data_IF_759176817417
#
_entry.id   IF_759176817417
#
_cell.length_a   1.000
_cell.length_b   1.000
_cell.length_c   1.000
_cell.angle_alpha   90.00
_cell.angle_beta   90.00
_cell.angle_gamma   90.00
#
_symmetry.space_group_name_H-M   'P 1'
#
loop_
_entity.id
_entity.type
_entity.pdbx_description
1 polymer ?
#
# COMPACT_ATOMS: atom_id res chain seq x y z
N UNK A 1 -17.70 -13.84 -0.28
CA UNK A 1 -17.50 -14.59 0.74
C UNK A 1 -18.93 -15.30 1.26
N UNK A 2 -20.34 -14.69 0.80
CA UNK A 2 -21.39 -14.89 1.26
C UNK A 2 -22.17 -14.34 2.08
N UNK A 3 -22.01 -13.28 2.50
CA UNK A 3 -22.32 -12.83 3.20
C UNK A 3 -24.07 -11.99 2.92
N UNK A 4 -24.68 -12.07 3.75
CA UNK A 4 -26.10 -11.80 3.99
C UNK A 4 -26.08 -10.88 4.40
N UNK A 5 -27.54 -9.86 3.81
CA UNK A 5 -27.79 -8.70 4.45
C UNK A 5 -29.57 -8.81 4.59
N UNK A 6 -30.17 -8.25 5.54
CA UNK A 6 -31.50 -8.30 5.91
C UNK A 6 -31.98 -6.71 4.89
N UNK A 7 -33.19 -6.90 4.86
CA UNK A 7 -33.65 -5.40 4.19
C UNK A 7 -35.14 -5.50 4.95
N UNK A 8 -35.33 -4.18 5.21
CA UNK A 8 -36.56 -3.77 6.11
C UNK A 8 -36.78 -2.64 4.91
N UNK A 9 -38.59 -2.61 4.79
CA UNK A 9 -39.31 -1.50 4.82
C UNK A 9 -39.79 -0.73 5.44
N UNK A 10 -39.41 0.74 5.60
CA UNK A 10 -40.56 1.27 6.38
C UNK A 10 -41.96 2.03 5.78
N UNK A 11 -43.17 1.51 6.31
CA UNK A 11 -44.34 2.15 5.90
C UNK A 11 -45.06 3.36 6.43
N UNK A 12 -44.58 3.84 7.13
CA UNK A 12 -45.22 4.91 8.04
C UNK A 12 -44.22 6.10 7.61
N UNK A 13 -45.16 7.19 6.67
CA UNK A 13 -44.98 8.37 6.61
C UNK A 13 -43.34 8.90 7.51
N UNK A 14 -43.79 8.95 8.64
CA UNK A 14 -42.45 9.39 9.55
C UNK A 14 -41.31 8.21 9.74
N UNK A 15 -41.56 7.17 9.63
CA UNK A 15 -40.60 6.33 9.19
C UNK A 15 -39.69 6.55 7.86
N UNK A 16 -40.50 6.95 7.01
CA UNK A 16 -39.59 7.74 5.90
C UNK A 16 -39.00 8.38 5.64
N UNK A 17 -39.40 9.30 6.52
CA UNK A 17 -38.81 10.73 6.39
C UNK A 17 -38.00 10.92 7.28
N UNK A 18 -37.83 9.77 8.44
CA UNK A 18 -36.75 9.61 9.31
C UNK A 18 -35.70 9.17 8.12
N UNK A 19 -36.06 7.86 7.49
CA UNK A 19 -34.70 7.46 6.99
C UNK A 19 -34.33 8.10 5.81
N UNK A 20 -35.15 9.09 5.31
CA UNK A 20 -34.59 9.60 4.36
C UNK A 20 -33.57 10.74 4.79
N UNK A 21 -33.63 11.60 5.89
CA UNK A 21 -33.35 12.68 6.56
C UNK A 21 -32.00 12.16 7.82
N UNK A 22 -31.81 11.08 7.87
CA UNK A 22 -31.07 10.31 9.07
C UNK A 22 -30.24 9.71 8.90
N UNK A 23 -31.15 8.52 8.33
CA UNK A 23 -30.43 6.72 7.84
C UNK A 23 -29.57 6.76 6.62
N UNK A 24 -29.77 7.86 5.77
CA UNK A 24 -28.91 7.48 4.41
C UNK A 24 -27.70 7.57 4.25
N UNK A 25 -27.33 7.14 3.20
CA UNK A 25 -25.75 6.59 3.44
C UNK A 25 -25.05 8.07 3.29
N UNK A 26 -25.51 8.55 2.25
CA UNK A 26 -25.12 10.25 1.93
C UNK A 26 -24.22 10.84 3.16
N UNK A 27 -25.45 10.64 4.20
CA UNK A 27 -24.99 11.66 5.50
C UNK A 27 -24.12 11.06 6.49
N UNK A 28 -23.87 9.68 6.29
CA UNK A 28 -23.15 9.00 6.97
C UNK A 28 -21.70 8.74 6.70
N UNK A 29 -21.23 9.37 6.33
CA UNK A 29 -19.15 9.60 5.58
C UNK A 29 -18.58 9.72 6.77
N UNK A 30 -18.65 10.49 8.06
CA UNK A 30 -17.69 10.34 9.39
C UNK A 30 -17.89 9.20 10.17
N UNK A 31 -17.17 8.91 11.03
CA UNK A 31 -17.43 7.84 11.92
C UNK A 31 -17.70 8.65 13.59
N UNK A 32 -18.99 8.09 13.52
CA UNK A 32 -19.12 8.99 14.89
C UNK A 32 -18.29 9.22 15.82
N UNK A 33 -17.47 7.81 16.27
CA UNK A 33 -16.77 7.86 17.33
C UNK A 33 -15.20 8.93 17.40
N UNK A 34 -14.90 8.82 16.21
CA UNK A 34 -13.25 9.76 16.10
C UNK A 34 -13.51 10.85 14.43
N UNK A 35 -14.68 11.21 13.91
CA UNK A 35 -14.90 11.94 12.83
C UNK A 35 -13.73 11.69 11.89
N UNK A 36 -13.33 10.58 11.56
CA UNK A 36 -12.33 10.12 10.70
C UNK A 36 -13.72 9.57 9.64
N UNK A 37 -13.27 9.71 8.26
CA UNK A 37 -14.16 9.39 7.27
C UNK A 37 -13.84 7.93 6.83
N UNK A 38 -15.57 7.15 7.22
CA UNK A 38 -15.63 5.67 6.36
C UNK A 38 -15.54 5.56 5.33
N UNK A 39 -15.64 6.42 4.17
CA UNK A 39 -16.43 5.88 3.38
C UNK A 39 -14.71 6.48 2.02
N UNK A 40 -13.42 5.82 3.04
CA UNK A 40 -12.31 5.50 2.14
C UNK A 40 -12.49 4.43 1.10
N UNK A 41 -11.77 4.75 -0.50
CA UNK A 41 -11.78 3.59 -1.07
C UNK A 41 -11.02 2.77 -0.74
N UNK A 42 -10.94 1.38 -1.35
CA UNK A 42 -10.28 0.37 -0.33
C UNK A 42 -9.85 -0.80 -2.12
N UNK A 43 -9.09 -1.56 -1.73
CA UNK A 43 -8.49 -2.31 -2.56
C UNK A 43 -8.29 -2.01 -3.68
N UNK A 44 -8.74 -2.44 -5.22
CA UNK A 44 -8.28 -2.15 -6.42
C UNK A 44 -8.72 -0.69 -6.90
N UNK A 45 -9.50 -0.12 -6.09
CA UNK A 45 -9.94 1.55 -6.57
C UNK A 45 -8.27 2.18 -6.01
N UNK A 46 -7.97 1.88 -4.73
CA UNK A 46 -6.55 2.54 -4.29
C UNK A 46 -5.64 2.68 -5.12
N UNK A 47 -5.17 0.91 -5.29
CA UNK A 47 -4.40 0.93 -6.27
C UNK A 47 -4.44 1.65 -7.48
N UNK A 48 -5.43 1.47 -8.24
CA UNK A 48 -5.78 2.55 -9.13
C UNK A 48 -5.47 3.76 -9.36
N UNK A 49 -5.73 4.70 -8.44
CA UNK A 49 -5.61 5.94 -7.93
C UNK A 49 -4.12 6.10 -7.50
N UNK A 50 -3.05 5.28 -6.47
CA UNK A 50 -2.08 5.14 -6.64
C UNK A 50 -1.15 5.02 -7.90
N UNK A 51 -1.79 3.98 -9.18
CA UNK A 51 -0.98 4.08 -10.21
C UNK A 51 -0.78 5.21 -11.19
N UNK A 52 -2.18 5.87 -11.17
CA UNK A 52 -2.12 6.85 -11.74
C UNK A 52 -1.21 8.55 -11.33
N UNK A 53 -1.37 8.19 -10.25
CA UNK A 53 -0.41 9.85 -9.42
C UNK A 53 0.45 9.42 -9.13
N UNK A 54 1.53 7.70 -9.90
CA UNK A 54 2.71 7.83 -9.31
C UNK A 54 3.41 8.22 -10.31
N UNK A 55 5.13 9.49 -10.32
CA UNK A 55 5.94 9.28 -11.42
C UNK A 55 6.92 8.08 -11.85
N UNK A 56 6.70 8.38 -13.46
CA UNK A 56 8.07 7.67 -13.92
C UNK A 56 8.84 8.17 -14.08
N UNK A 57 9.97 8.01 -14.71
CA UNK A 57 11.35 8.78 -15.00
C UNK A 57 11.73 7.57 -16.17
N UNK A 58 11.98 8.66 -17.59
CA UNK A 58 12.77 7.84 -18.56
C UNK A 58 13.74 6.98 -17.93
N UNK A 59 13.51 5.42 -18.61
CA UNK A 59 14.82 4.79 -18.65
C UNK A 59 15.26 4.26 -20.06
N UNK A 60 16.89 3.83 -19.80
CA UNK A 60 17.12 3.22 -21.33
C UNK A 60 16.04 2.34 -21.61
N UNK A 61 15.52 1.57 -21.08
CA UNK A 61 14.71 0.74 -21.11
C UNK A 61 12.94 0.64 -21.23
N UNK A 62 12.70 2.16 -20.57
CA UNK A 62 11.28 2.17 -21.22
C UNK A 62 11.22 3.73 -21.10
N UNK A 63 10.97 4.07 -22.26
CA UNK A 63 11.28 5.77 -22.93
C UNK A 63 9.50 6.28 -22.45
N UNK A 64 9.58 7.41 -21.54
CA UNK A 64 8.39 7.97 -21.29
C UNK A 64 7.98 9.21 -22.05
N UNK A 65 6.99 8.96 -22.58
CA UNK A 65 6.28 10.02 -23.86
C UNK A 65 5.69 10.79 -22.96
N UNK A 66 5.84 12.16 -23.18
CA UNK A 66 5.60 13.53 -22.75
C UNK A 66 6.56 14.23 -21.70
N UNK A 67 7.70 13.18 -21.28
CA UNK A 67 8.60 13.66 -19.96
C UNK A 67 8.69 15.15 -19.91
N UNK A 68 9.08 16.13 -19.56
CA UNK A 68 9.30 17.44 -19.47
C UNK A 68 8.79 18.94 -20.28
N UNK A 69 7.34 18.15 -20.74
CA UNK A 69 6.54 19.02 -21.49
C UNK A 69 5.55 20.17 -20.71
N UNK A 70 5.24 21.22 -20.75
CA UNK A 70 4.97 21.84 -20.58
C UNK A 70 3.97 22.18 -20.84
N UNK A 71 2.31 22.51 -20.48
CA UNK A 71 1.16 22.66 -21.06
C UNK A 71 0.96 23.60 -20.74
N UNK A 72 -0.55 24.35 -21.05
CA UNK A 72 -0.98 26.03 -20.73
C UNK A 72 -1.94 25.80 -19.59
N UNK A 73 -2.88 24.42 -20.42
CA UNK A 73 -4.17 24.24 -19.03
C UNK A 73 -4.57 22.85 -19.30
N UNK A 74 -5.26 22.15 -18.43
CA UNK A 74 -5.39 20.82 -17.60
C UNK A 74 -6.22 19.92 -19.07
N UNK A 75 -7.20 21.19 -19.69
CA UNK A 75 -7.86 20.36 -20.98
C UNK A 75 -6.53 19.81 -22.25
N UNK A 76 -5.54 21.00 -22.10
CA UNK A 76 -4.77 20.27 -22.97
C UNK A 76 -3.97 19.33 -23.18
N UNK A 77 -3.60 18.88 -21.67
CA UNK A 77 -3.16 17.69 -21.07
C UNK A 77 -4.08 16.38 -21.10
N UNK A 78 -5.80 16.39 -20.87
CA UNK A 78 -6.20 15.22 -21.73
C UNK A 78 -6.66 15.54 -23.08
N UNK A 79 -6.38 16.37 -23.96
CA UNK A 79 -6.18 16.67 -25.17
C UNK A 79 -5.22 15.12 -25.72
N UNK A 80 -3.60 15.67 -24.88
CA UNK A 80 -2.65 15.05 -25.63
C UNK A 80 -2.47 13.87 -24.72
N UNK A 81 -3.25 13.15 -23.67
CA UNK A 81 -3.15 12.06 -23.28
C UNK A 81 -4.33 11.17 -23.84
N UNK A 82 -5.40 11.93 -24.39
CA UNK A 82 -6.68 11.04 -25.63
C UNK A 82 -5.35 10.66 -26.57
N UNK A 83 -4.65 11.58 -27.77
CA UNK A 83 -4.02 11.34 -28.89
C UNK A 83 -2.86 10.69 -28.48
N UNK A 84 -2.76 10.11 -27.26
CA UNK A 84 -1.48 9.24 -26.44
C UNK A 84 -0.08 10.12 -26.89
N UNK A 85 0.17 10.99 -27.22
CA UNK A 85 1.41 11.80 -27.15
C UNK A 85 1.81 12.22 -25.43
N UNK A 86 0.98 11.23 -24.59
CA UNK A 86 1.54 11.80 -23.58
C UNK A 86 1.54 10.40 -22.75
N UNK A 87 2.40 10.48 -21.43
CA UNK A 87 2.16 8.92 -20.71
C UNK A 87 1.14 9.31 -19.42
N UNK A 88 0.62 8.58 -19.02
CA UNK A 88 -0.31 8.32 -17.95
C UNK A 88 0.94 9.10 -16.24
N UNK A 89 2.20 8.44 -16.52
CA UNK A 89 3.12 8.90 -15.13
C UNK A 89 4.04 9.58 -16.04
N UNK A 90 3.91 10.11 -16.94
CA UNK A 90 4.93 11.48 -17.47
C UNK A 90 5.07 12.63 -16.08
N UNK A 91 6.45 12.78 -16.08
CA UNK A 91 6.52 14.25 -15.48
C UNK A 91 5.98 15.33 -16.05
N UNK A 92 5.17 16.49 -16.29
CA UNK A 92 4.88 17.54 -17.33
C UNK A 92 4.89 18.54 -15.96
N UNK A 93 4.94 20.14 -16.90
CA UNK A 93 4.39 21.10 -15.80
C UNK A 93 3.18 21.82 -16.73
N UNK A 94 2.32 21.95 -15.91
CA UNK A 94 1.08 22.48 -16.62
C UNK A 94 0.79 24.07 -15.21
N UNK A 95 0.25 24.71 -16.32
CA UNK A 95 -0.39 26.32 -15.19
C UNK A 95 -1.99 25.53 -14.64
N UNK A 96 -1.90 25.88 -13.62
CA UNK A 96 -3.50 25.35 -13.07
C UNK A 96 -3.53 26.40 -11.74
N UNK A 97 -4.85 26.56 -11.59
CA UNK A 97 -5.49 27.13 -10.13
C UNK A 97 -4.97 26.30 -8.76
N UNK A 98 -4.41 27.12 -7.84
CA UNK A 98 -4.18 26.49 -6.80
C UNK A 98 -4.26 27.41 -5.77
N UNK A 99 -4.27 27.39 -4.44
CA UNK A 99 -3.78 27.74 -3.07
C UNK A 99 -2.52 28.34 -2.83
N UNK A 100 -2.36 29.99 -3.43
CA UNK A 100 -1.03 30.04 -2.85
C UNK A 100 -0.92 30.12 -1.49
N UNK A 101 0.44 30.69 -0.71
CA UNK A 101 0.82 30.16 0.67
C UNK A 101 0.40 31.15 1.43
N UNK A 102 -0.61 32.19 0.77
CA UNK A 102 -1.35 33.36 1.58
C UNK A 102 -3.64 32.74 1.77
N UNK A 103 -3.25 31.65 0.69
CA UNK A 103 -4.48 30.89 0.72
C UNK A 103 -5.57 31.83 -0.45
N UNK A 104 -4.82 32.35 -1.36
CA UNK A 104 -5.87 33.03 -2.57
C UNK A 104 -5.52 31.98 -3.86
N UNK A 105 -6.84 31.45 -4.24
CA UNK A 105 -6.48 31.00 -5.77
C UNK A 105 -5.80 31.29 -6.50
N UNK A 106 -4.95 31.01 -7.24
CA UNK A 106 -3.90 31.88 -8.17
C UNK A 106 -3.23 30.88 -8.97
N UNK A 107 -3.47 31.62 -10.19
CA UNK A 107 -2.35 30.66 -11.76
C UNK A 107 -1.16 30.40 -11.41
N UNK A 108 -0.77 29.27 -10.82
CA UNK A 108 0.64 28.99 -11.03
C UNK A 108 1.04 27.53 -11.84
N UNK A 109 2.61 28.08 -12.58
CA UNK A 109 2.84 26.77 -13.06
C UNK A 109 3.29 25.83 -11.73
N UNK A 110 2.78 24.59 -12.08
CA UNK A 110 3.19 23.27 -11.18
C UNK A 110 3.83 22.42 -12.02
N UNK A 111 5.19 22.03 -10.98
CA UNK A 111 5.52 20.10 -11.84
C UNK A 111 4.47 19.33 -10.75
N UNK A 112 4.08 18.10 -12.36
CA UNK A 112 2.92 17.80 -11.37
C UNK A 112 3.21 16.44 -12.43
N UNK A 113 2.46 15.29 -12.47
CA UNK A 113 1.79 14.15 -13.27
C UNK A 113 1.07 14.33 -14.30
N UNK A 114 0.65 13.64 -15.76
CA UNK A 114 -1.20 13.35 -16.00
C UNK A 114 -1.74 12.98 -15.40
N UNK A 115 -1.52 11.83 -14.59
CA UNK A 115 -2.57 11.66 -13.82
C UNK A 115 -3.03 12.23 -12.73
N UNK A 116 -1.90 13.00 -11.94
CA UNK A 116 -2.73 13.96 -11.10
C UNK A 116 -3.94 14.79 -11.65
N UNK A 117 -3.25 15.79 -12.97
CA UNK A 117 -4.10 16.14 -13.80
C UNK A 117 -5.19 15.64 -13.82
N UNK A 118 -5.53 14.69 -14.50
CA UNK A 118 -6.81 14.03 -14.37
C UNK A 118 -7.40 13.86 -13.04
N UNK A 119 -7.01 13.27 -12.24
CA UNK A 119 -7.24 13.33 -11.02
C UNK A 119 -8.17 14.78 -10.53
N UNK A 120 -7.18 15.93 -10.60
CA UNK A 120 -7.80 17.41 -9.78
C UNK A 120 -8.97 17.84 -11.13
N UNK A 121 -8.74 16.80 -12.12
CA UNK A 121 -10.09 17.80 -12.95
C UNK A 121 -11.66 17.36 -12.20
N UNK A 122 -11.22 16.27 -11.46
CA UNK A 122 -12.51 16.12 -10.28
C UNK A 122 -12.45 16.16 -9.00
N UNK A 123 -11.78 16.98 -8.23
CA UNK A 123 -11.26 17.39 -7.31
C UNK A 123 -12.37 18.93 -7.19
N UNK A 124 -13.05 19.19 -6.19
CA UNK A 124 -13.83 20.64 -6.04
C UNK A 124 -12.88 21.52 -6.16
N UNK A 125 -13.20 22.71 -6.71
CA UNK A 125 -11.98 23.79 -6.87
C UNK A 125 -11.42 24.34 -5.30
N UNK A 126 -12.88 24.50 -4.07
CA UNK A 126 -12.54 24.82 -3.15
C UNK A 126 -11.32 23.83 -2.25
N UNK A 127 -10.72 22.68 -2.49
CA UNK A 127 -9.69 21.81 -2.03
C UNK A 127 -8.76 22.14 -2.60
N UNK A 128 -8.41 23.16 -3.34
CA UNK A 128 -6.92 23.27 -4.07
C UNK A 128 -6.60 22.16 -4.82
N UNK A 129 -5.66 22.60 -5.33
CA UNK A 129 -4.90 21.49 -6.46
C UNK A 129 -3.96 20.27 -5.45
N UNK A 130 -4.49 18.53 -5.92
CA UNK A 130 -3.39 17.81 -4.89
C UNK A 130 -2.33 17.06 -5.87
N UNK A 131 -1.16 17.43 -4.97
CA UNK A 131 0.23 17.05 -6.19
C UNK A 131 0.78 16.08 -4.97
N UNK A 132 0.42 14.95 -4.99
CA UNK A 132 0.76 13.83 -3.84
C UNK A 132 0.34 12.63 -4.33
N UNK A 133 0.81 11.26 -4.19
CA UNK A 133 0.69 10.28 -4.52
C UNK A 133 -0.11 9.51 -3.59
N UNK A 134 -1.46 9.04 -4.40
CA UNK A 134 -2.50 8.57 -3.77
C UNK A 134 -2.69 7.61 -3.14
N UNK A 135 -2.36 7.05 -1.71
CA UNK A 135 -2.26 6.28 -0.74
C UNK A 135 -3.43 5.44 0.00
N UNK A 136 -3.83 4.99 0.52
CA UNK A 136 -5.15 4.80 1.34
C UNK A 136 -5.25 5.70 2.39
N UNK A 137 -3.82 6.09 2.91
CA UNK A 137 -3.77 7.27 3.95
C UNK A 137 -3.55 8.60 3.28
N UNK A 138 -3.04 8.75 2.42
CA UNK A 138 -2.92 10.34 2.02
C UNK A 138 -4.71 10.32 1.18
N UNK A 139 -5.47 9.42 0.71
CA UNK A 139 -6.88 9.95 0.19
C UNK A 139 -8.07 9.92 1.43
N UNK A 140 -7.55 9.72 3.12
CA UNK A 140 -8.56 9.43 3.86
C UNK A 140 -8.10 11.16 4.60
N UNK A 141 -7.11 11.84 4.28
CA UNK A 141 -7.02 12.79 4.50
C UNK A 141 -7.23 13.80 3.56
N UNK A 142 -7.18 13.95 2.35
CA UNK A 142 -7.69 14.65 1.63
C UNK A 142 -8.69 14.74 1.73
N UNK A 143 -10.06 13.17 1.72
CA UNK A 143 -11.66 13.38 1.63
C UNK A 143 -12.14 14.27 2.93
N UNK A 144 -11.04 13.87 4.15
CA UNK A 144 -11.08 14.70 5.30
C UNK A 144 -11.24 16.43 5.04
N UNK A 145 -10.30 17.03 4.07
CA UNK A 145 -9.42 18.19 3.74
C UNK A 145 -10.85 18.76 2.71
N UNK A 146 -11.71 17.98 1.63
CA UNK A 146 -12.43 18.44 0.75
C UNK A 146 -13.84 18.32 1.90
N UNK A 147 -13.95 17.26 2.49
CA UNK A 147 -15.48 17.33 3.13
C UNK A 147 -15.41 19.10 4.36
N UNK A 148 -14.25 19.59 4.80
CA UNK A 148 -14.09 20.83 5.74
C UNK A 148 -14.57 22.04 4.45
N UNK A 149 -13.78 21.84 3.66
CA UNK A 149 -13.76 22.63 2.51
C UNK A 149 -15.07 23.00 1.41
N UNK A 150 -16.01 22.02 1.74
CA UNK A 150 -17.27 21.83 0.56
C UNK A 150 -18.05 21.35 1.49
N UNK A 151 -19.16 20.85 1.03
CA UNK A 151 -20.37 20.43 1.71
C UNK A 151 -20.40 18.62 1.31
N UNK A 152 -21.27 18.06 2.27
CA UNK A 152 -21.60 16.89 2.05
C UNK A 152 -21.94 16.07 0.82
N UNK A 153 -23.05 16.28 0.17
CA UNK A 153 -23.26 16.33 -1.08
C UNK A 153 -22.51 16.01 -1.92
N UNK A 154 -21.69 17.06 -2.19
CA UNK A 154 -20.52 17.95 -3.07
C UNK A 154 -19.50 16.39 -2.62
N UNK A 155 -18.76 16.18 -1.75
CA UNK A 155 -18.01 15.10 -1.39
C UNK A 155 -18.60 13.77 -1.84
N UNK A 156 -19.95 13.40 -1.44
CA UNK A 156 -20.46 11.86 -1.74
C UNK A 156 -20.39 12.41 -3.56
N UNK A 157 -20.52 13.20 -4.16
CA UNK A 157 -19.76 13.43 -5.49
C UNK A 157 -18.78 12.86 -6.16
N UNK A 158 -17.83 13.46 -5.11
CA UNK A 158 -16.50 13.44 -5.42
C UNK A 158 -16.09 11.87 -5.00
N UNK A 159 -16.69 11.46 -4.11
CA UNK A 159 -16.40 9.88 -3.79
C UNK A 159 -16.76 9.00 -5.00
N UNK A 160 -17.68 9.34 -5.98
CA UNK A 160 -18.35 8.24 -6.69
C UNK A 160 -17.74 8.53 -7.76
N UNK A 161 -17.28 10.05 -8.11
CA UNK A 161 -16.15 10.23 -9.45
C UNK A 161 -15.06 9.24 -9.04
N UNK A 162 -14.51 9.08 -7.97
CA UNK A 162 -13.18 8.89 -7.37
C UNK A 162 -13.09 7.24 -7.75
N UNK A 163 -14.45 6.73 -7.19
CA UNK A 163 -14.81 5.51 -7.05
C UNK A 163 -14.37 4.80 -8.72
N UNK A 164 -15.28 5.58 -9.76
CA UNK A 164 -15.30 4.82 -11.43
C UNK A 164 -14.03 5.27 -11.34
N UNK A 165 -13.26 6.53 -11.34
CA UNK A 165 -11.82 6.23 -11.75
C UNK A 165 -10.74 5.93 -10.88
N UNK A 166 -11.17 5.10 -10.04
CA UNK A 166 -10.18 4.29 -9.59
C UNK A 166 -10.33 3.10 -10.25
N UNK A 167 -11.23 2.80 -10.52
CA UNK A 167 -11.77 1.13 -10.93
C UNK A 167 -11.13 1.21 -12.86
N UNK A 168 -11.08 2.41 -13.19
CA UNK A 168 -11.25 2.41 -14.66
C UNK A 168 -9.75 2.62 -15.41
N UNK A 169 -9.10 3.12 -14.06
CA UNK A 169 -7.35 2.95 -13.89
C UNK A 169 -6.95 1.88 -13.67
N UNK A 170 -7.28 1.18 -12.51
CA UNK A 170 -7.03 -0.55 -12.10
C UNK A 170 -7.08 -0.89 -13.35
N UNK A 171 -8.23 -1.22 -13.78
CA UNK A 171 -8.41 -1.94 -15.32
C UNK A 171 -7.23 -1.47 -16.49
N UNK A 172 -7.06 -0.26 -16.85
CA UNK A 172 -6.33 0.30 -17.89
C UNK A 172 -5.46 0.05 -17.35
N UNK A 173 -4.45 0.09 -16.15
CA UNK A 173 -2.78 -0.14 -15.23
C UNK A 173 -2.66 -1.83 -15.39
N UNK A 174 -3.56 -3.17 -15.91
CA UNK A 174 -3.28 -4.08 -15.63
C UNK A 174 -2.46 -4.97 -14.81
N UNK A 175 -2.44 -4.20 -14.11
CA UNK A 175 -1.58 -4.90 -12.85
C UNK A 175 -1.67 -6.23 -12.56
N UNK A 176 -0.96 -6.99 -12.56
CA UNK A 176 -1.02 -8.59 -12.15
C UNK A 176 -0.13 -8.79 -11.68
N UNK A 177 -0.60 -10.14 -10.81
CA UNK A 177 0.45 -10.18 -9.84
C UNK A 177 1.27 -11.64 -10.15
N UNK A 178 2.91 -11.75 -10.81
CA UNK A 178 3.23 -13.01 -11.22
C UNK A 178 4.38 -13.71 -10.07
N UNK A 179 4.66 -14.71 -10.40
CA UNK A 179 6.49 -15.24 -8.95
C UNK A 179 6.91 -14.64 -9.62
N UNK A 180 7.59 -13.92 -11.08
CA UNK A 180 8.57 -13.04 -11.55
C UNK A 180 8.96 -11.69 -10.62
N UNK A 181 7.54 -11.21 -10.14
CA UNK A 181 7.46 -9.87 -9.36
C UNK A 181 8.12 -10.19 -8.03
N UNK A 182 8.05 -11.37 -7.44
CA UNK A 182 9.01 -11.92 -6.00
C UNK A 182 10.18 -11.76 -6.10
N UNK A 183 11.04 -10.75 -5.95
CA UNK A 183 12.48 -10.55 -5.91
C UNK A 183 13.04 -11.27 -4.75
N UNK A 184 13.58 -12.65 -5.13
CA UNK A 184 14.48 -13.14 -3.49
C UNK A 184 15.81 -12.61 -3.38
N UNK A 185 16.57 -12.09 -2.48
CA UNK A 185 17.76 -12.26 -2.41
C UNK A 185 18.63 -12.36 -2.72
N UNK A 186 19.83 -12.26 -3.50
CA UNK A 186 20.81 -13.46 -3.20
C UNK A 186 21.69 -13.65 -2.32
N UNK A 187 21.78 -12.41 -1.11
CA UNK A 187 22.19 -12.46 0.17
C UNK A 187 21.73 -13.33 1.22
N UNK A 188 20.60 -13.94 0.75
CA UNK A 188 19.79 -14.76 1.53
C UNK A 188 20.89 -15.69 2.18
N UNK A 189 21.64 -16.47 1.10
CA UNK A 189 22.47 -17.89 1.58
C UNK A 189 23.37 -17.16 1.94
N UNK A 190 24.11 -16.04 1.91
CA UNK A 190 25.36 -16.06 2.29
C UNK A 190 24.82 -15.02 4.11
N UNK A 191 23.55 -14.46 4.40
CA UNK A 191 23.33 -14.28 5.75
C UNK A 191 22.73 -15.72 6.61
N UNK A 192 21.96 -16.71 5.69
CA UNK A 192 21.88 -17.78 7.10
C UNK A 192 22.98 -18.07 6.92
N UNK A 193 23.82 -18.39 6.35
CA UNK A 193 25.19 -19.13 6.22
C UNK A 193 26.16 -18.70 7.71
N UNK A 194 26.34 -16.86 7.65
CA UNK A 194 26.63 -16.15 8.52
C UNK A 194 26.10 -16.41 9.71
N UNK A 195 24.92 -16.32 9.75
CA UNK A 195 24.04 -16.75 10.99
C UNK A 195 24.15 -18.03 11.62
N UNK A 196 24.32 -19.25 10.93
CA UNK A 196 24.72 -20.42 11.36
C UNK A 196 25.87 -20.44 12.19
N UNK A 197 26.82 -19.82 11.56
CA UNK A 197 28.35 -19.72 12.06
C UNK A 197 28.16 -18.98 13.38
N UNK A 198 27.48 -17.90 13.53
CA UNK A 198 27.10 -17.22 15.22
C UNK A 198 26.25 -18.52 15.68
N UNK A 199 25.49 -18.99 15.85
CA UNK A 199 25.06 -20.27 16.54
C UNK A 199 26.08 -21.59 16.71
N UNK A 200 26.27 -21.52 15.95
CA UNK A 200 27.26 -22.83 16.09
C UNK A 200 28.48 -22.40 17.52
N UNK A 201 29.05 -21.22 16.95
CA UNK A 201 30.01 -20.28 18.20
C UNK A 201 28.85 -20.41 19.80
N UNK A 202 27.44 -19.91 19.61
CA UNK A 202 27.03 -19.88 20.82
C UNK A 202 27.06 -21.52 21.22
N UNK A 203 26.72 -22.42 20.72
CA UNK A 203 26.79 -23.69 20.84
C UNK A 203 28.69 -24.48 21.28
N UNK A 204 28.76 -23.78 20.86
CA UNK A 204 30.60 -24.60 21.53
C UNK A 204 30.58 -23.49 22.69
N UNK A 205 30.49 -22.50 22.74
CA UNK A 205 30.77 -21.70 24.55
C UNK A 205 29.19 -22.33 25.15
N UNK A 206 28.63 -22.85 24.58
CA UNK A 206 27.61 -23.43 25.82
C UNK A 206 28.10 -25.26 26.21
N UNK A 207 28.47 -25.73 25.12
CA UNK A 207 29.42 -27.41 25.33
C UNK A 207 30.79 -26.77 26.58
N UNK A 208 31.66 -25.65 26.36
CA UNK A 208 32.39 -25.38 27.19
C UNK A 208 32.31 -24.84 28.56
N UNK A 209 30.72 -24.84 28.74
CA UNK A 209 30.05 -24.45 29.90
C UNK A 209 30.29 -22.73 30.45
N UNK A 210 30.32 -22.21 29.34
CA UNK A 210 30.57 -20.78 29.48
C UNK A 210 29.20 -19.80 29.94
N UNK A 211 27.77 -20.61 28.98
CA UNK A 211 26.54 -19.95 28.84
C UNK A 211 25.69 -20.62 29.40
N UNK A 212 24.59 -20.49 30.11
CA UNK A 212 23.27 -21.44 30.58
C UNK A 212 22.58 -21.53 29.74
N UNK A 213 21.97 -22.87 29.94
CA UNK A 213 20.80 -23.07 28.54
C UNK A 213 19.77 -22.21 28.14
N UNK A 214 19.48 -21.51 28.72
CA UNK A 214 18.67 -20.53 28.76
C UNK A 214 19.01 -19.16 28.15
N UNK A 215 20.80 -18.75 28.42
CA UNK A 215 20.94 -17.74 27.89
C UNK A 215 21.44 -18.38 26.04
N UNK A 216 21.71 -19.40 26.02
CA UNK A 216 22.08 -20.38 24.75
C UNK A 216 20.68 -19.65 23.57
N UNK A 217 19.58 -20.41 24.66
CA UNK A 217 18.21 -20.47 23.82
C UNK A 217 17.92 -18.46 23.12
N UNK A 218 18.01 -18.03 24.26
CA UNK A 218 17.69 -16.90 24.01
C UNK A 218 18.55 -15.79 22.60
N UNK A 219 19.69 -16.43 22.89
CA UNK A 219 20.79 -15.24 22.03
C UNK A 219 20.75 -16.25 20.56
N UNK A 220 20.08 -17.54 20.39
CA UNK A 220 20.50 -18.24 19.15
C UNK A 220 18.81 -17.73 18.52
N UNK A 221 17.60 -17.26 19.60
CA UNK A 221 15.91 -16.46 19.14
C UNK A 221 16.52 -15.23 18.73
N UNK A 222 17.56 -14.32 19.34
CA UNK A 222 17.86 -12.91 18.81
C UNK A 222 18.53 -13.04 17.31
N UNK A 223 19.83 -14.16 17.21
CA UNK A 223 20.47 -14.07 16.24
C UNK A 223 19.54 -13.94 14.87
N UNK A 224 18.60 -15.52 15.15
CA UNK A 224 17.34 -15.31 13.81
C UNK A 224 16.60 -14.00 13.95
N UNK A 225 16.15 -13.55 14.48
CA UNK A 225 15.48 -12.41 14.74
C UNK A 225 15.69 -11.42 13.74
N UNK A 226 16.97 -10.97 14.37
CA UNK A 226 18.10 -10.23 13.71
C UNK A 226 18.12 -10.08 12.50
N UNK A 227 18.55 -11.42 11.87
CA UNK A 227 19.05 -11.77 10.26
C UNK A 227 17.34 -11.68 9.38
N UNK A 228 16.41 -12.32 10.13
CA UNK A 228 14.77 -12.10 9.88
C UNK A 228 14.95 -10.93 9.46
N UNK A 229 15.06 -9.94 10.15
CA UNK A 229 14.19 -8.32 9.83
C UNK A 229 15.60 -7.85 9.16
N UNK A 230 16.77 -8.23 9.08
CA UNK A 230 17.75 -7.27 8.19
C UNK A 230 17.43 -8.42 6.56
N UNK A 231 17.02 -9.32 6.24
CA UNK A 231 16.66 -10.00 5.11
C UNK A 231 15.11 -9.49 4.75
N UNK A 232 14.29 -8.68 5.18
CA UNK A 232 13.19 -8.49 5.36
C UNK A 232 12.99 -6.85 4.45
N UNK A 233 14.14 -6.24 4.92
CA UNK A 233 14.65 -5.02 5.15
C UNK A 233 15.22 -4.71 3.28
N UNK A 234 16.36 -5.92 3.24
CA UNK A 234 16.94 -5.82 1.67
C UNK A 234 15.91 -6.46 0.75
N UNK A 235 14.91 -7.12 1.18
CA UNK A 235 13.84 -7.97 0.23
C UNK A 235 13.09 -6.63 -0.40
N UNK A 236 12.85 -5.41 0.57
CA UNK A 236 11.58 -4.56 0.69
C UNK A 236 12.66 -3.66 -0.76
N UNK A 237 13.86 -3.28 0.28
CA UNK A 237 14.53 -2.39 -0.59
C UNK A 237 14.72 -2.64 -2.38
N UNK A 238 15.12 -4.04 -2.86
CA UNK A 238 15.07 -4.53 -3.92
C UNK A 238 13.72 -4.28 -4.05
N UNK A 239 12.61 -5.00 -4.12
CA UNK A 239 11.10 -4.61 -4.75
C UNK A 239 10.62 -3.02 -4.92
N UNK A 240 11.14 -2.61 -3.62
CA UNK A 240 11.15 -0.59 -3.83
C UNK A 240 12.12 0.04 -4.99
N UNK A 241 13.04 -0.69 -5.78
CA UNK A 241 13.94 -0.01 -6.29
C UNK A 241 13.40 -1.01 -7.49
N UNK A 242 12.88 -1.94 -7.65
CA UNK A 242 12.81 -2.91 -8.81
C UNK A 242 11.51 -1.63 -9.73
N UNK A 243 12.09 -1.68 -11.24
CA UNK A 243 11.28 -0.79 -12.34
C UNK A 243 10.86 0.49 -11.58
N UNK A 244 11.76 1.29 -10.93
CA UNK A 244 11.17 2.73 -9.96
C UNK A 244 10.05 2.37 -9.44
N UNK A 245 9.95 1.09 -8.59
CA UNK A 245 9.10 0.85 -7.88
C UNK A 245 7.73 0.67 -8.11
N UNK A 246 7.46 0.45 -9.53
CA UNK A 246 6.18 0.30 -10.92
C UNK A 246 6.15 -1.39 -10.12
N UNK A 247 7.14 -2.64 -9.34
CA UNK A 247 6.79 -3.34 -9.63
C UNK A 247 5.24 -3.93 -8.63
N UNK A 248 4.48 -4.90 -9.56
CA UNK A 248 3.41 -4.96 -8.92
C UNK A 248 2.69 -5.14 -7.42
N UNK A 249 3.91 -6.02 -6.36
CA UNK A 249 4.13 -6.36 -5.25
C UNK A 249 3.80 -5.31 -4.59
N UNK A 250 5.08 -4.40 -4.89
CA UNK A 250 5.14 -3.14 -4.11
C UNK A 250 4.59 -2.01 -4.24
N UNK A 251 3.98 -1.99 -5.40
CA UNK A 251 2.82 -1.30 -5.36
C UNK A 251 1.51 -1.43 -4.86
N UNK A 252 0.96 -2.84 -4.27
CA UNK A 252 0.22 -3.25 -3.54
C UNK A 252 0.04 -2.91 -2.26
N UNK A 253 1.31 -2.97 -1.72
CA UNK A 253 1.67 -2.85 -0.21
C UNK A 253 1.87 -1.67 0.01
N UNK A 254 2.60 -0.74 -1.15
CA UNK A 254 2.84 0.92 -0.71
C UNK A 254 1.67 1.78 -0.58
N UNK A 255 0.87 1.27 -2.06
CA UNK A 255 -0.83 1.82 -1.91
C UNK A 255 -1.53 1.58 -0.71
N UNK A 256 -0.95 0.71 -0.13
CA UNK A 256 -2.18 0.02 1.28
C UNK A 256 -3.41 -0.57 0.78
N UNK A 257 -3.46 -0.88 -0.62
CA UNK A 257 -4.61 -1.27 -0.95
C UNK A 257 -4.74 -3.16 -0.79
N UNK A 258 -3.86 -3.69 -0.76
CA UNK A 258 -3.36 -4.90 -0.54
C UNK A 258 -2.22 -5.42 0.25
N UNK A 259 -2.11 -6.65 1.15
CA UNK A 259 -1.19 -7.07 1.24
C UNK A 259 -0.57 -6.44 2.72
N UNK A 260 0.37 -7.46 3.21
CA UNK A 260 1.40 -6.64 4.63
C UNK A 260 2.69 -6.75 4.60
N UNK A 261 3.75 -5.91 5.10
CA UNK A 261 5.12 -6.11 4.96
C UNK A 261 5.54 -7.60 5.64
N UNK A 262 4.78 -8.10 6.29
CA UNK A 262 4.74 -9.50 7.03
C UNK A 262 4.49 -10.71 5.93
N UNK A 263 3.40 -10.43 5.01
CA UNK A 263 3.12 -11.41 4.34
C UNK A 263 4.57 -11.23 3.23
N UNK A 264 4.83 -10.31 2.92
CA UNK A 264 5.66 -10.10 1.58
C UNK A 264 7.12 -10.88 2.01
N UNK A 265 7.20 -10.41 3.45
CA UNK A 265 8.45 -11.33 4.09
C UNK A 265 8.81 -13.01 3.74
N UNK A 266 7.29 -13.29 3.75
CA UNK A 266 7.15 -15.12 3.64
C UNK A 266 6.88 -15.65 2.72
N UNK A 267 6.95 -14.30 1.45
CA UNK A 267 7.51 -14.53 0.28
C UNK A 267 8.69 -14.45 -0.61
N UNK A 268 9.17 -13.33 0.03
CA UNK A 268 10.02 -13.30 -0.51
C UNK A 268 11.49 -13.66 0.39
N UNK A 269 11.31 -13.46 1.39
CA UNK A 269 12.71 -13.72 2.18
C UNK A 269 12.81 -14.97 3.44
N UNK A 270 12.59 -15.42 4.73
CA UNK A 270 12.47 -16.46 4.78
C UNK A 270 11.18 -16.51 6.14
N UNK A 271 10.79 -17.49 6.22
CA UNK A 271 9.23 -17.67 7.47
C UNK A 271 10.00 -17.22 8.77
N UNK A 272 10.92 -17.75 9.30
CA UNK A 272 11.50 -17.47 10.30
C UNK A 272 11.07 -18.20 11.37
N UNK A 273 11.13 -17.83 12.90
CA UNK A 273 10.88 -18.44 14.16
C UNK A 273 9.47 -19.10 14.21
N UNK A 274 8.71 -19.61 14.65
CA UNK A 274 7.49 -20.38 14.81
C UNK A 274 7.21 -20.89 16.16
N UNK A 275 6.02 -19.94 16.72
CA UNK A 275 5.74 -20.25 17.71
C UNK A 275 5.12 -21.76 17.98
N UNK A 276 5.73 -22.23 19.72
CA UNK A 276 4.89 -23.60 19.48
C UNK A 276 3.29 -23.43 20.31
N UNK A 277 2.49 -24.32 19.23
CA UNK A 277 1.05 -24.69 20.15
C UNK A 277 1.27 -24.75 21.68
N UNK A 278 0.59 -23.96 22.45
CA UNK A 278 0.24 -23.59 23.79
C UNK A 278 -0.04 -25.39 24.32
N UNK A 279 0.32 -26.32 25.14
CA UNK A 279 -0.28 -27.01 25.52
C UNK A 279 -0.87 -26.82 26.85
N UNK A 280 -1.99 -26.66 27.44
CA UNK A 280 -3.23 -26.11 28.50
C UNK A 280 -2.34 -25.90 29.72
N UNK A 281 -1.35 -26.75 30.17
CA UNK A 281 -0.84 -26.19 31.69
C UNK A 281 1.06 -25.63 31.18
N UNK A 282 1.19 -25.63 30.46
CA UNK A 282 2.74 -24.65 30.35
C UNK A 282 2.26 -23.08 29.71
N UNK A 283 2.88 -22.09 30.84
CA UNK A 283 3.06 -20.71 31.05
C UNK A 283 3.99 -20.33 30.23
N UNK A 284 3.61 -20.28 28.77
CA UNK A 284 4.57 -19.35 27.77
C UNK A 284 4.59 -20.27 26.71
N UNK A 285 4.12 -18.86 25.37
CA UNK A 285 4.53 -19.63 24.15
C UNK A 285 6.02 -19.52 23.72
N UNK A 286 6.40 -21.01 23.89
CA UNK A 286 8.05 -20.81 23.90
C UNK A 286 7.91 -20.86 22.18
N UNK A 287 9.19 -20.63 21.74
CA UNK A 287 9.84 -20.42 20.26
C UNK A 287 10.69 -21.65 20.16
N UNK A 288 10.16 -21.94 18.70
CA UNK A 288 10.64 -23.08 18.04
C UNK A 288 12.34 -23.01 17.46
N UNK A 289 13.49 -22.91 18.40
CA UNK A 289 14.83 -22.66 17.92
C UNK A 289 15.24 -22.70 16.69
N UNK A 290 14.59 -23.82 16.00
CA UNK A 290 14.92 -23.99 14.47
C UNK A 290 14.34 -23.08 13.81
N UNK A 291 14.64 -22.07 13.00
CA UNK A 291 13.59 -21.58 12.07
C UNK A 291 13.43 -22.11 10.34
N UNK A 292 12.28 -21.46 10.08
CA UNK A 292 12.36 -21.62 8.82
C UNK A 292 12.91 -20.77 7.83
N UNK A 293 14.11 -21.28 7.23
CA UNK A 293 14.91 -20.85 6.04
C UNK A 293 13.93 -20.46 4.83
N UNK A 294 13.28 -21.28 4.41
CA UNK A 294 12.41 -21.54 3.31
C UNK A 294 11.33 -19.96 2.91
N UNK A 295 11.14 -20.13 2.25
CA UNK A 295 9.97 -19.28 1.86
C UNK A 295 8.68 -19.75 0.58
N UNK A 296 7.40 -19.02 0.79
CA UNK A 296 6.63 -19.46 -0.29
C UNK A 296 6.73 -20.00 -1.81
N UNK A 297 7.56 -19.21 -1.97
CA UNK A 297 7.84 -19.05 -3.54
C UNK A 297 9.23 -19.99 -3.75
N UNK A 298 10.13 -20.60 -2.88
CA UNK A 298 10.76 -22.00 -2.81
C UNK A 298 10.24 -23.19 -2.68
N UNK A 299 9.42 -23.16 -1.93
CA UNK A 299 8.42 -24.03 -1.33
C UNK A 299 8.85 -24.59 0.14
N UNK A 300 8.32 -25.15 0.94
CA UNK A 300 8.83 -25.76 2.36
C UNK A 300 8.72 -26.79 2.16
N UNK A 301 9.76 -27.82 3.04
CA UNK A 301 10.56 -29.38 2.97
C UNK A 301 9.13 -29.77 4.08
N UNK A 302 9.03 -31.07 4.27
CA UNK A 302 7.80 -30.91 5.07
C UNK A 302 7.86 -31.22 6.62
N UNK A 303 9.64 -31.15 7.01
CA UNK A 303 9.51 -30.31 8.12
C UNK A 303 9.22 -28.99 8.69
N UNK A 304 9.36 -28.55 7.82
CA UNK A 304 9.62 -26.83 7.67
C UNK A 304 7.39 -26.73 7.55
N UNK A 305 7.03 -27.50 7.18
CA UNK A 305 5.15 -27.45 6.81
C UNK A 305 5.02 -27.82 7.96
N UNK A 306 5.12 -28.79 8.76
CA UNK A 306 4.70 -29.23 9.93
C UNK A 306 5.19 -28.35 11.38
N UNK A 307 6.00 -27.97 11.32
CA UNK A 307 6.38 -26.86 12.36
C UNK A 307 5.71 -25.28 12.04
N UNK A 308 5.38 -25.11 11.05
CA UNK A 308 4.98 -24.09 10.53
C UNK A 308 3.15 -23.69 11.18
#
# INVERSE_FOLDING_TARGET
DGDQMAVHLPLGPEAILEAQLLMLASHNILNPANGSPVTVPSQDMVLGLYYMTKLRKSTKAVKILGEGLTFYSPEEVIIAYNEKCVDLNAQIRVRTEDFNAEGVLETQLIETTVGRVLFNEKVPAAAGYINEVLTKKSLRDIIHGILKATSVPETAGFLDEIKSLGYNFAFKGGLSFSLGDIIIPQEKHTMIDAANKQVDGIMANYNMGLITNNERYNQVIDIWTSTNAELTELSMKRIREDQQGFNSVYMMLDSGARGSKEQIRQLTGMRGLMAKPKKSNAGGGEIIENPILSNFKEGLSILEYFIS
#
